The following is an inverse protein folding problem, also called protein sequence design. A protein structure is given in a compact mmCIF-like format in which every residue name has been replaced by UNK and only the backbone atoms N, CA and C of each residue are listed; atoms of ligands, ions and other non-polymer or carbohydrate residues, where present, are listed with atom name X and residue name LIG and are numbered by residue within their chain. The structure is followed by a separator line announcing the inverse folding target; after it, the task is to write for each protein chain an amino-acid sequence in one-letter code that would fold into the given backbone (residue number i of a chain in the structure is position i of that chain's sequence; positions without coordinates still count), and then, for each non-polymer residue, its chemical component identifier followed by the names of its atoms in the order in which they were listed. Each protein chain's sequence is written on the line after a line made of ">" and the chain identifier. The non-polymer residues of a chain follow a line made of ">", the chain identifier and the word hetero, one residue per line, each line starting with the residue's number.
data_IF_876303484415
#
_entry.id   IF_876303484415
#
_cell.length_a   1.000
_cell.length_b   1.000
_cell.length_c   1.000
_cell.angle_alpha   90.00
_cell.angle_beta   90.00
_cell.angle_gamma   90.00
#
_symmetry.space_group_name_H-M   'P 1'
#
loop_
_entity.id
_entity.type
_entity.pdbx_description
1 polymer ?
#
# COMPACT_ATOMS: atom_id res chain seq x y z
N UNK A 1 25.09 -5.58 10.32
CA UNK A 1 24.28 -6.40 10.75
C UNK A 1 23.12 -7.18 9.91
N UNK A 2 22.52 -6.88 8.86
CA UNK A 2 21.56 -7.76 7.90
C UNK A 2 22.22 -9.14 7.64
N UNK A 3 23.33 -8.75 7.31
CA UNK A 3 23.99 -9.81 6.21
C UNK A 3 24.62 -11.26 7.21
N UNK A 4 24.61 -10.89 8.64
CA UNK A 4 25.49 -11.88 9.51
C UNK A 4 23.54 -12.57 10.02
N UNK A 5 22.55 -12.37 10.00
CA UNK A 5 21.50 -12.58 10.27
C UNK A 5 21.01 -13.34 8.62
N UNK A 6 21.00 -13.00 7.90
CA UNK A 6 20.23 -13.34 6.66
C UNK A 6 21.52 -15.16 6.27
N UNK A 7 22.73 -15.01 6.59
CA UNK A 7 23.50 -16.26 6.33
C UNK A 7 23.65 -17.12 7.76
N UNK A 8 22.95 -16.76 8.55
CA UNK A 8 22.33 -17.27 10.08
C UNK A 8 21.02 -17.88 9.62
N UNK A 9 20.16 -17.55 8.99
CA UNK A 9 18.77 -18.02 8.31
C UNK A 9 18.72 -18.97 7.39
N UNK A 10 19.49 -18.48 6.37
CA UNK A 10 19.94 -19.75 5.02
C UNK A 10 20.62 -20.89 5.41
N UNK A 11 21.33 -21.03 6.98
CA UNK A 11 22.07 -21.99 7.53
C UNK A 11 21.60 -23.17 8.43
N UNK A 12 20.28 -22.34 8.75
CA UNK A 12 18.78 -23.43 9.62
C UNK A 12 18.51 -23.56 8.16
N UNK A 13 17.79 -23.80 7.34
CA UNK A 13 17.07 -24.67 6.60
C UNK A 13 17.64 -25.35 5.32
N UNK A 14 19.12 -25.42 5.37
CA UNK A 14 19.94 -26.17 4.31
C UNK A 14 19.92 -27.19 4.71
N UNK A 15 19.46 -28.51 4.01
CA UNK A 15 19.53 -29.99 4.40
C UNK A 15 17.69 -30.20 5.06
N UNK A 16 16.92 -29.19 5.35
CA UNK A 16 15.36 -29.82 5.41
C UNK A 16 14.78 -30.10 4.31
N UNK A 17 13.60 -30.97 4.58
CA UNK A 17 12.14 -31.36 3.98
C UNK A 17 11.32 -30.12 3.80
N UNK A 18 10.57 -30.63 2.58
CA UNK A 18 9.50 -29.37 2.03
C UNK A 18 8.23 -29.37 3.38
N UNK A 19 8.18 -30.52 4.23
CA UNK A 19 7.48 -30.43 5.38
C UNK A 19 8.02 -29.45 6.80
N UNK A 20 9.20 -29.84 6.76
CA UNK A 20 10.44 -28.97 7.93
C UNK A 20 10.07 -27.95 7.63
N UNK A 21 10.56 -27.57 6.35
CA UNK A 21 10.77 -25.81 6.10
C UNK A 21 9.24 -25.13 6.56
N UNK A 22 8.48 -25.54 5.76
CA UNK A 22 6.48 -25.08 5.65
C UNK A 22 6.45 -25.13 7.95
N UNK A 23 7.04 -26.17 8.06
CA UNK A 23 6.86 -26.11 10.28
C UNK A 23 7.55 -24.98 10.16
N UNK A 24 8.58 -24.76 9.98
CA UNK A 24 9.98 -24.02 10.62
C UNK A 24 8.85 -22.01 9.97
N UNK A 25 8.69 -22.24 9.07
CA UNK A 25 7.64 -20.63 8.25
C UNK A 25 6.66 -20.53 9.18
N UNK A 26 5.87 -21.75 9.33
CA UNK A 26 4.54 -21.38 10.34
C UNK A 26 4.74 -21.22 11.41
N UNK A 27 5.90 -21.58 12.29
CA UNK A 27 6.51 -21.13 13.70
C UNK A 27 6.68 -19.58 13.79
N UNK A 28 7.62 -19.33 12.92
CA UNK A 28 8.30 -18.25 12.71
C UNK A 28 6.92 -16.80 12.32
N UNK A 29 5.68 -17.14 11.40
CA UNK A 29 4.37 -16.43 11.80
C UNK A 29 3.99 -16.51 12.94
N UNK A 30 3.86 -18.08 13.57
CA UNK A 30 2.68 -17.65 14.74
C UNK A 30 3.77 -17.22 15.78
N UNK A 31 5.38 -16.53 15.81
CA UNK A 31 5.85 -16.20 16.87
C UNK A 31 6.09 -14.28 16.55
N UNK A 32 5.56 -14.36 15.18
CA UNK A 32 5.34 -12.45 14.77
C UNK A 32 4.02 -12.64 15.21
N UNK A 33 3.00 -13.27 15.10
CA UNK A 33 1.53 -12.91 15.15
C UNK A 33 1.61 -12.86 17.23
N UNK A 34 2.52 -14.04 17.86
CA UNK A 34 2.31 -13.81 18.85
C UNK A 34 2.84 -12.76 19.53
N UNK A 35 3.75 -11.83 19.25
CA UNK A 35 4.49 -10.94 19.76
C UNK A 35 3.73 -9.78 19.50
N UNK A 36 2.95 -9.31 18.34
CA UNK A 36 1.82 -8.63 17.76
C UNK A 36 0.92 -8.52 18.92
N UNK A 37 0.40 -9.54 19.40
CA UNK A 37 -0.61 -9.41 20.04
C UNK A 37 -0.78 -9.09 21.40
N UNK A 38 0.88 -8.43 21.80
CA UNK A 38 1.22 -7.68 22.98
C UNK A 38 1.33 -6.11 23.04
N UNK A 39 1.18 -5.41 21.80
CA UNK A 39 1.35 -3.81 21.86
C UNK A 39 0.00 -3.29 22.20
N UNK A 40 0.44 -2.64 23.32
CA UNK A 40 -0.99 -1.62 24.04
C UNK A 40 -1.64 -1.06 22.92
N UNK A 41 -3.15 -0.64 23.19
CA UNK A 41 -4.25 0.19 23.29
C UNK A 41 -3.49 1.39 22.77
N UNK A 42 -2.76 1.84 22.83
CA UNK A 42 -2.25 3.23 22.57
C UNK A 42 -0.87 3.54 21.93
N UNK A 43 -0.20 2.66 21.15
CA UNK A 43 0.85 2.23 20.13
C UNK A 43 0.77 3.29 19.08
N UNK A 44 0.97 4.55 18.67
CA UNK A 44 1.53 4.66 16.99
C UNK A 44 2.02 3.33 16.19
N UNK A 45 1.40 3.42 15.10
CA UNK A 45 1.09 2.59 14.00
C UNK A 45 1.52 3.58 12.75
N UNK A 46 2.42 2.60 12.09
CA UNK A 46 2.83 3.44 10.80
C UNK A 46 1.83 2.54 9.72
N UNK A 47 1.40 3.18 8.47
CA UNK A 47 0.47 2.30 7.90
C UNK A 47 0.30 2.93 6.36
N UNK A 48 0.27 2.21 5.33
CA UNK A 48 0.43 2.94 4.15
C UNK A 48 -0.92 2.36 3.26
N UNK A 49 -1.27 3.55 2.82
CA UNK A 49 -2.42 3.52 2.19
C UNK A 49 -2.63 3.74 0.59
N UNK A 50 -2.90 3.41 -0.20
CA UNK A 50 -3.19 3.52 -1.40
C UNK A 50 -4.37 4.10 -2.05
N UNK A 51 -3.85 5.26 -2.40
CA UNK A 51 -5.12 5.98 -2.79
C UNK A 51 -5.15 5.80 -4.62
N UNK A 52 -6.70 6.19 -5.09
CA UNK A 52 -7.46 5.78 -6.83
C UNK A 52 -8.39 6.70 -6.82
N UNK A 53 -8.46 6.80 -8.00
CA UNK A 53 -8.92 8.06 -8.51
C UNK A 53 -9.55 8.14 -10.20
N UNK A 54 -10.85 7.68 -10.99
CA UNK A 54 -10.45 7.53 -12.05
C UNK A 54 -11.87 8.49 -13.10
N UNK A 55 -12.86 9.31 -11.88
CA UNK A 55 -13.91 10.00 -12.06
C UNK A 55 -13.82 11.42 -11.83
N UNK A 56 -14.77 12.34 -12.75
CA UNK A 56 -14.75 13.65 -12.61
C UNK A 56 -13.24 14.52 -11.75
N UNK A 57 -12.99 15.36 -11.02
CA UNK A 57 -11.66 15.40 -10.54
C UNK A 57 -10.98 15.00 -9.68
N UNK A 58 -9.87 14.33 -10.67
CA UNK A 58 -9.27 13.21 -9.68
C UNK A 58 -8.40 13.61 -8.97
N UNK A 59 -7.51 14.67 -8.98
CA UNK A 59 -6.34 15.27 -8.48
C UNK A 59 -7.39 15.81 -7.35
N UNK A 60 -8.17 16.82 -7.77
CA UNK A 60 -8.97 17.13 -6.29
C UNK A 60 -9.42 16.36 -5.70
N UNK A 61 -9.82 15.02 -5.67
CA UNK A 61 -10.75 13.45 -5.00
C UNK A 61 -9.19 13.18 -3.87
N UNK A 62 -8.06 13.09 -4.94
CA UNK A 62 -6.49 12.79 -4.04
C UNK A 62 -6.44 13.82 -2.79
N UNK A 63 -6.67 15.15 -3.31
CA UNK A 63 -6.33 16.06 -1.96
C UNK A 63 -7.29 15.74 -1.19
N UNK A 64 -8.43 16.11 -1.34
CA UNK A 64 -9.81 16.23 -0.78
C UNK A 64 -9.75 14.92 0.17
N UNK A 65 -9.32 13.51 0.02
CA UNK A 65 -8.77 12.84 0.49
C UNK A 65 -7.73 12.90 1.56
N UNK A 66 -6.76 13.11 1.49
CA UNK A 66 -5.48 13.63 2.22
C UNK A 66 -5.70 14.76 3.24
N UNK A 67 -6.53 15.66 2.62
CA UNK A 67 -6.91 16.52 3.59
C UNK A 67 -7.64 16.51 4.75
N UNK A 68 -9.19 15.38 4.52
CA UNK A 68 -9.76 14.94 5.58
C UNK A 68 -9.21 13.25 6.18
N UNK A 69 -8.07 12.70 5.99
CA UNK A 69 -7.24 12.24 6.68
C UNK A 69 -6.01 12.97 7.35
N UNK A 70 -5.87 13.98 7.01
CA UNK A 70 -5.04 15.10 8.09
C UNK A 70 -5.83 16.08 9.17
N UNK A 71 -7.07 15.70 9.00
CA UNK A 71 -8.08 16.52 10.23
C UNK A 71 -8.57 15.25 10.94
N UNK A 72 -8.33 13.66 10.77
CA UNK A 72 -8.40 13.04 11.89
C UNK A 72 -7.08 13.25 13.22
N UNK A 73 -7.87 13.45 14.08
CA UNK A 73 -6.90 13.68 15.30
C UNK A 73 -6.11 12.37 15.54
N UNK A 74 -6.16 11.58 15.52
CA UNK A 74 -5.45 9.98 15.80
C UNK A 74 -4.24 9.53 14.47
N UNK A 75 -4.42 10.15 13.34
CA UNK A 75 -3.35 10.23 12.11
C UNK A 75 -2.92 11.74 12.01
N UNK A 76 -1.40 11.44 11.86
CA UNK A 76 -0.18 12.61 11.53
C UNK A 76 0.48 12.08 10.90
N UNK A 77 1.54 12.85 10.25
CA UNK A 77 2.91 12.84 9.57
C UNK A 77 2.44 12.26 8.27
N UNK A 78 1.41 12.34 7.39
CA UNK A 78 1.50 12.37 6.38
C UNK A 78 2.20 12.56 4.81
N UNK A 79 2.72 11.21 4.40
CA UNK A 79 3.67 11.61 3.71
C UNK A 79 2.79 11.39 2.68
N UNK A 80 2.95 12.14 1.57
CA UNK A 80 2.55 11.97 -0.20
C UNK A 80 3.29 11.72 -1.36
N UNK A 81 3.32 10.54 -2.18
CA UNK A 81 4.18 10.36 -3.09
C UNK A 81 3.87 11.15 -4.13
N UNK A 82 4.85 11.21 -5.48
CA UNK A 82 3.96 12.02 -6.36
C UNK A 82 2.71 11.05 -6.48
N UNK A 83 1.46 11.81 -7.61
CA UNK A 83 0.62 11.45 -8.13
C UNK A 83 1.02 10.04 -9.90
N UNK A 84 0.62 9.68 -9.87
CA UNK A 84 0.56 8.47 -11.08
C UNK A 84 -0.85 8.05 -11.79
N UNK A 85 -1.20 8.66 -13.07
CA UNK A 85 -1.89 8.40 -13.77
C UNK A 85 -1.59 7.11 -14.76
N UNK A 86 -2.32 5.99 -14.65
CA UNK A 86 -2.44 4.56 -14.82
C UNK A 86 -3.49 4.51 -15.79
N UNK A 87 -3.42 3.32 -16.70
CA UNK A 87 -4.95 2.81 -17.01
C UNK A 87 -5.62 1.79 -16.10
N UNK A 88 -6.76 1.61 -16.30
CA UNK A 88 -7.38 0.74 -15.32
C UNK A 88 -6.71 -0.34 -15.49
N UNK A 89 -6.52 -0.94 -14.24
CA UNK A 89 -6.62 -2.78 -14.46
C UNK A 89 -7.83 -3.72 -13.87
N UNK A 90 -8.17 -4.46 -13.89
CA UNK A 90 -8.96 -5.47 -13.89
C UNK A 90 -10.73 -4.92 -13.87
N UNK A 91 -10.93 -4.42 -14.19
CA UNK A 91 -12.55 -3.49 -14.79
C UNK A 91 -12.95 -4.16 -15.73
N UNK A 92 -14.16 -4.05 -15.92
CA UNK A 92 -14.84 -4.26 -17.41
C UNK A 92 -14.98 -3.64 -17.98
N UNK A 93 -14.82 -3.49 -19.46
CA UNK A 93 -14.94 -2.70 -20.18
C UNK A 93 -13.40 -1.37 -20.50
N UNK A 94 -13.81 -0.10 -21.21
CA UNK A 94 -12.82 0.84 -21.29
C UNK A 94 -13.15 1.55 -20.22
N UNK A 95 -12.35 1.71 -19.42
CA UNK A 95 -12.38 2.88 -17.79
C UNK A 95 -11.32 3.96 -18.53
N UNK A 96 -11.83 5.12 -17.62
CA UNK A 96 -10.84 6.50 -18.10
C UNK A 96 -10.36 5.83 -16.91
N UNK A 97 -8.57 6.25 -17.30
CA UNK A 97 -7.19 5.96 -16.63
C UNK A 97 -7.28 6.17 -14.99
N UNK A 98 -6.76 5.75 -13.65
CA UNK A 98 -6.77 6.49 -12.83
C UNK A 98 -5.45 7.22 -12.46
N UNK A 99 -5.87 8.02 -12.00
CA UNK A 99 -4.85 8.63 -10.88
C UNK A 99 -4.32 8.08 -9.52
N UNK A 100 -3.40 7.58 -9.16
CA UNK A 100 -3.07 6.54 -7.97
C UNK A 100 -1.56 7.21 -7.26
N UNK A 101 -1.90 7.50 -5.68
CA UNK A 101 -0.85 7.41 -5.07
C UNK A 101 -0.74 6.83 -4.01
N UNK A 102 0.59 6.96 -3.03
CA UNK A 102 0.46 6.14 -2.24
C UNK A 102 0.72 7.22 -0.42
N UNK A 103 0.36 6.76 0.31
CA UNK A 103 0.35 7.98 1.65
C UNK A 103 1.23 6.95 2.58
N UNK A 104 2.19 7.62 3.41
CA UNK A 104 2.68 6.85 4.55
C UNK A 104 2.25 7.64 6.04
N UNK A 105 1.42 6.94 6.84
CA UNK A 105 0.67 8.02 7.75
C UNK A 105 1.06 6.88 9.16
N UNK A 106 1.03 7.82 10.00
CA UNK A 106 1.34 7.16 11.63
C UNK A 106 -0.20 7.18 12.10
N UNK A 107 -1.01 6.86 12.65
CA UNK A 107 -2.09 6.60 13.12
C UNK A 107 -1.88 5.75 14.92
N UNK A 108 -3.25 6.22 15.36
CA UNK A 108 -3.44 5.55 16.83
C UNK A 108 -4.86 4.93 16.42
N UNK A 109 -5.59 4.55 15.35
CA UNK A 109 -6.53 3.87 15.12
C UNK A 109 -6.13 2.73 15.11
N UNK A 110 -6.90 1.53 15.27
CA UNK A 110 -6.57 0.20 15.06
C UNK A 110 -6.50 -0.40 13.41
N UNK A 111 -6.57 -1.01 12.59
CA UNK A 111 -6.56 -1.15 11.48
C UNK A 111 -8.26 -1.32 11.14
N UNK A 112 -9.11 -1.55 11.70
CA UNK A 112 -10.46 -2.10 11.60
C UNK A 112 -10.90 -0.16 11.46
N UNK A 113 -10.70 0.27 13.05
CA UNK A 113 -10.93 2.07 12.83
C UNK A 113 -10.38 2.24 11.82
N UNK A 114 -9.03 2.36 11.28
CA UNK A 114 -8.63 2.99 9.95
C UNK A 114 -9.24 2.55 9.05
N UNK A 115 -9.66 1.17 8.50
CA UNK A 115 -10.83 0.43 7.76
C UNK A 115 -11.92 1.73 7.61
N UNK A 116 -12.43 2.04 8.74
CA UNK A 116 -13.90 2.39 9.05
C UNK A 116 -13.48 3.82 8.75
N UNK A 117 -12.53 4.69 9.19
CA UNK A 117 -12.19 6.25 8.65
C UNK A 117 -11.71 6.11 6.91
N UNK A 118 -11.16 5.01 6.38
CA UNK A 118 -10.93 5.12 5.23
C UNK A 118 -12.32 4.97 4.05
N UNK A 119 -13.17 3.88 4.82
CA UNK A 119 -14.74 4.31 3.87
C UNK A 119 -15.30 5.53 4.45
N UNK A 120 -15.62 5.71 5.49
CA UNK A 120 -16.54 7.30 5.97
C UNK A 120 -15.94 8.23 4.74
N UNK A 121 -14.54 8.55 4.34
CA UNK A 121 -13.76 9.65 3.35
C UNK A 121 -14.54 9.34 2.41
N UNK A 122 -14.41 8.19 1.80
CA UNK A 122 -14.90 7.59 0.16
C UNK A 122 -16.33 8.03 0.02
N UNK A 123 -16.99 7.69 1.31
CA UNK A 123 -18.38 7.79 1.17
C UNK A 123 -18.50 9.42 1.17
N UNK A 124 -18.04 9.97 2.15
CA UNK A 124 -18.15 11.78 1.96
C UNK A 124 -18.03 12.18 0.32
N UNK A 125 -16.79 11.35 -0.32
CA UNK A 125 -16.46 11.96 -1.35
C UNK A 125 -16.79 11.11 -2.47
N UNK A 126 -18.29 10.67 -2.41
CA UNK A 126 -19.33 10.29 -3.27
C UNK A 126 -19.01 9.00 -3.68
N UNK A 127 -17.96 7.93 -3.12
CA UNK A 127 -17.82 6.99 -3.85
C UNK A 127 -19.27 5.74 -3.72
N UNK A 128 -19.80 5.89 -4.92
CA UNK A 128 -20.91 4.56 -5.59
C UNK A 128 -20.04 3.43 -5.28
N UNK A 129 -20.41 2.06 -4.96
CA UNK A 129 -20.22 0.65 -5.21
C UNK A 129 -21.35 0.23 -5.79
N UNK A 130 -21.82 0.36 -7.42
CA UNK A 130 -22.57 0.31 -8.02
C UNK A 130 -22.20 -1.32 -9.12
N UNK A 131 -20.74 -1.06 -9.05
CA UNK A 131 -20.26 -2.21 -10.42
C UNK A 131 -18.79 -2.58 -9.90
N UNK A 132 -18.57 -3.85 -9.30
CA UNK A 132 -17.50 -4.61 -8.88
C UNK A 132 -16.03 -3.98 -10.09
N UNK A 133 -15.44 -3.45 -9.19
CA UNK A 133 -14.20 -2.77 -10.03
C UNK A 133 -14.63 -1.48 -11.12
N UNK A 134 -15.64 -0.85 -10.97
CA UNK A 134 -16.29 -0.17 -12.02
C UNK A 134 -15.36 1.69 -11.76
N UNK A 135 -15.71 2.39 -12.24
CA UNK A 135 -15.49 3.88 -12.08
C UNK A 135 -15.57 4.24 -10.74
N UNK A 136 -14.40 5.33 -10.06
CA UNK A 136 -14.75 5.70 -9.06
C UNK A 136 -14.17 6.97 -8.71
N UNK A 137 -15.04 7.63 -7.73
CA UNK A 137 -14.15 9.11 -7.33
C UNK A 137 -13.56 9.24 -6.41
N UNK A 138 -13.15 7.70 -5.69
CA UNK A 138 -12.07 8.24 -4.75
C UNK A 138 -12.03 6.33 -4.39
N UNK A 139 -10.55 5.71 -4.05
CA UNK A 139 -10.53 4.56 -3.39
C UNK A 139 -9.32 4.53 -2.49
N UNK A 140 -9.48 4.50 -1.32
CA UNK A 140 -8.68 3.68 -0.24
C UNK A 140 -8.49 2.71 0.70
N UNK A 141 -7.08 2.11 -0.54
CA UNK A 141 -7.16 0.69 0.28
C UNK A 141 -5.66 0.42 1.27
N UNK A 142 -6.36 0.07 2.35
CA UNK A 142 -5.02 -0.27 3.24
C UNK A 142 -4.11 -1.27 2.68
N UNK A 143 -2.32 -1.05 2.48
CA UNK A 143 -1.66 -1.31 1.73
C UNK A 143 -0.98 -2.08 2.93
N UNK A 144 -0.34 -1.51 3.85
CA UNK A 144 0.71 -2.49 4.86
C UNK A 144 0.24 -1.90 6.03
N UNK A 145 0.08 -1.80 7.22
CA UNK A 145 -0.13 -1.90 8.82
C UNK A 145 1.30 -2.41 9.73
N UNK A 146 2.21 -1.22 9.96
CA UNK A 146 3.31 -2.22 10.42
C UNK A 146 3.93 -3.38 9.98
N UNK A 147 4.20 -4.32 10.31
CA UNK A 147 4.02 -5.68 10.21
C UNK A 147 3.43 -6.58 10.67
N UNK A 148 2.17 -6.34 10.64
CA UNK A 148 1.25 -6.97 10.68
C UNK A 148 0.33 -7.98 9.39
N UNK A 149 0.10 -9.14 10.03
CA UNK A 149 -0.73 -9.83 8.69
C UNK A 149 -1.67 -10.44 9.84
N UNK A 150 -3.11 -9.80 8.78
CA UNK A 150 -4.45 -9.47 9.21
C UNK A 150 -5.47 -10.55 8.61
N UNK A 151 -5.76 -11.34 8.40
CA UNK A 151 -7.06 -12.32 7.35
C UNK A 151 -8.11 -12.04 8.73
N UNK A 152 -9.28 -11.37 8.09
CA UNK A 152 -10.62 -11.08 8.84
C UNK A 152 -11.69 -10.69 7.48
N UNK A 153 -12.66 -10.97 7.75
CA UNK A 153 -13.65 -11.16 6.03
C UNK A 153 -13.67 -10.13 5.38
N UNK A 154 -13.73 -8.62 6.25
CA UNK A 154 -13.69 -7.53 5.71
C UNK A 154 -12.38 -6.71 5.40
N UNK A 155 -11.34 -7.49 5.96
CA UNK A 155 -9.76 -6.92 6.11
C UNK A 155 -8.68 -7.61 5.65
N UNK A 156 -7.94 -7.63 5.08
CA UNK A 156 -6.32 -8.86 4.57
C UNK A 156 -5.54 -7.24 4.59
N UNK A 157 -4.45 -7.35 5.42
CA UNK A 157 -3.19 -6.20 5.33
C UNK A 157 -2.17 -8.14 5.17
N UNK A 158 -1.18 -7.97 4.68
CA UNK A 158 -1.16 -6.65 3.63
C UNK A 158 -1.97 -7.21 2.24
N UNK A 159 -2.23 -6.05 1.87
CA UNK A 159 -3.22 -5.93 0.49
C UNK A 159 -3.20 -6.95 -0.31
N UNK A 160 -4.03 -7.77 -0.57
CA UNK A 160 -3.40 -9.52 -0.97
C UNK A 160 -3.18 -8.79 -2.70
N UNK A 161 -3.52 -8.02 -3.10
CA UNK A 161 -2.69 -8.14 -4.48
C UNK A 161 -1.71 -6.45 -4.80
N UNK A 162 -1.40 -5.80 -3.48
CA UNK A 162 -0.77 -5.01 -3.84
C UNK A 162 1.00 -5.34 -4.03
N UNK A 163 1.32 -6.49 -4.16
CA UNK A 163 2.32 -6.93 -5.04
C UNK A 163 2.64 -7.56 -6.12
N UNK A 164 1.39 -7.48 -6.94
CA UNK A 164 1.07 -7.85 -8.28
C UNK A 164 0.64 -6.16 -9.15
N UNK A 165 0.55 -4.99 -8.19
CA UNK A 165 0.51 -3.95 -8.91
C UNK A 165 1.50 -2.87 -9.00
N UNK A 166 1.66 -2.57 -10.58
CA UNK A 166 3.21 -1.60 -10.62
C UNK A 166 2.31 -0.39 -9.97
N UNK A 167 0.72 0.37 -10.35
CA UNK A 167 0.47 1.67 -9.78
C UNK A 167 0.59 1.68 -8.28
N UNK A 168 0.79 0.81 -7.59
CA UNK A 168 0.75 0.62 -5.74
C UNK A 168 2.24 0.85 -5.48
N UNK A 169 3.21 -0.49 -6.36
CA UNK A 169 4.30 -0.67 -5.64
C UNK A 169 5.44 0.68 -6.28
N UNK A 170 4.97 1.61 -7.12
CA UNK A 170 5.81 2.24 -8.03
C UNK A 170 5.67 3.61 -6.95
N UNK A 171 4.56 4.32 -6.57
CA UNK A 171 4.11 5.32 -5.49
C UNK A 171 4.57 5.08 -4.00
N UNK A 172 4.56 3.54 -3.75
CA UNK A 172 5.11 3.32 -2.50
C UNK A 172 6.45 2.79 -2.62
N UNK A 173 7.36 2.46 -3.30
CA UNK A 173 8.66 3.01 -3.88
C UNK A 173 9.12 4.19 -3.24
N UNK A 174 9.02 5.55 -3.54
CA UNK A 174 9.27 6.52 -3.88
C UNK A 174 9.39 6.49 -2.18
N UNK A 175 8.40 6.26 -1.08
CA UNK A 175 7.67 6.97 0.02
C UNK A 175 8.25 5.84 0.70
N UNK A 176 8.78 4.50 0.38
CA UNK A 176 9.35 3.36 1.52
C UNK A 176 9.93 2.71 0.65
N UNK A 177 11.21 2.70 0.21
CA UNK A 177 11.62 1.75 -0.44
C UNK A 177 12.07 0.09 -0.03
N UNK A 178 12.73 0.44 0.94
CA UNK A 178 13.38 -0.34 2.37
C UNK A 178 12.24 -1.49 2.48
N UNK A 179 11.13 -0.94 3.04
CA UNK A 179 10.48 -1.21 3.82
C UNK A 179 10.14 -3.03 3.15
N UNK A 180 10.06 -3.57 4.28
CA UNK A 180 9.57 -4.83 3.82
C UNK A 180 8.38 -6.06 3.95
N UNK A 181 7.91 -6.27 2.81
CA UNK A 181 6.70 -7.29 2.82
C UNK A 181 6.66 -8.39 4.19
N UNK A 182 5.37 -8.07 4.84
CA UNK A 182 5.63 -8.96 5.74
C UNK A 182 5.62 -10.53 5.57
N UNK A 183 4.93 -10.68 4.05
CA UNK A 183 4.66 -12.03 4.03
C UNK A 183 5.79 -12.67 3.04
N UNK A 184 6.54 -11.55 2.10
CA UNK A 184 6.60 -12.12 1.09
C UNK A 184 8.66 -11.85 1.43
N UNK A 185 8.95 -11.16 2.38
CA UNK A 185 10.37 -11.06 3.19
C UNK A 185 10.85 -10.37 2.30
N UNK A 186 10.47 -9.47 0.64
CA UNK A 186 11.31 -8.86 0.14
C UNK A 186 11.07 -7.49 0.49
N UNK A 187 12.11 -6.54 -0.28
CA UNK A 187 11.67 -4.92 -0.18
C UNK A 187 10.57 -4.50 -0.80
N UNK A 188 10.25 -3.23 -0.92
CA UNK A 188 9.24 -2.61 -2.06
C UNK A 188 9.95 -2.31 -3.46
N UNK A 189 11.57 -1.89 -3.49
CA UNK A 189 12.18 -1.98 -4.18
C UNK A 189 12.59 -2.94 -5.41
N UNK A 190 12.85 -4.56 -4.42
CA UNK A 190 13.15 -5.38 -5.41
C UNK A 190 11.50 -6.30 -5.75
N UNK A 191 9.88 -5.67 -5.45
CA UNK A 191 8.78 -6.46 -5.63
C UNK A 191 8.58 -5.23 -6.51
N UNK A 192 8.68 -3.79 -6.84
CA UNK A 192 8.94 -2.84 -8.21
C UNK A 192 9.68 -3.40 -8.80
N UNK A 193 10.79 -3.66 -9.05
CA UNK A 193 12.24 -4.32 -10.10
C UNK A 193 11.20 -5.43 -10.71
N UNK A 194 11.03 -6.45 -10.22
CA UNK A 194 10.86 -7.93 -10.31
C UNK A 194 9.67 -7.67 -11.20
N UNK A 195 8.51 -7.11 -10.38
CA UNK A 195 7.02 -7.10 -11.49
C UNK A 195 7.16 -6.45 -12.42
N UNK A 196 7.99 -4.99 -12.87
CA UNK A 196 8.62 -4.39 -13.85
C UNK A 196 9.45 -4.96 -14.72
N UNK A 197 10.20 -5.86 -14.46
CA UNK A 197 10.55 -6.69 -15.72
C UNK A 197 9.68 -7.83 -16.02
N UNK A 198 9.06 -8.40 -15.21
CA UNK A 198 7.91 -9.14 -15.44
C UNK A 198 6.66 -9.22 -16.89
N UNK A 199 6.90 -7.61 -16.64
CA UNK A 199 6.04 -6.38 -17.98
C UNK A 199 6.70 -6.15 -18.96
N UNK A 200 7.99 -6.67 -19.08
CA UNK A 200 8.82 -6.74 -19.97
C UNK A 200 9.94 -5.29 -20.26
N UNK A 201 9.48 -4.54 -19.03
CA UNK A 201 10.10 -2.98 -19.17
C UNK A 201 11.14 -2.65 -18.57
N UNK A 202 11.71 -2.14 -19.06
CA UNK A 202 13.38 -2.16 -18.37
C UNK A 202 13.56 -0.62 -17.06
N UNK A 203 13.03 0.46 -18.28
CA UNK A 203 12.86 1.65 -17.69
C UNK A 203 11.45 1.94 -16.91
N UNK A 204 11.43 2.97 -16.25
CA UNK A 204 9.58 2.89 -15.78
C UNK A 204 8.82 3.61 -17.23
N UNK A 205 9.73 4.40 -17.87
CA UNK A 205 9.02 4.94 -19.34
C UNK A 205 8.37 3.75 -20.34
N UNK A 206 9.23 2.82 -19.89
CA UNK A 206 8.60 1.96 -20.73
C UNK A 206 7.23 1.02 -20.47
N UNK A 207 6.22 1.37 -19.72
CA UNK A 207 5.42 1.06 -19.15
C UNK A 207 4.24 2.14 -19.90
N UNK A 208 3.78 1.46 -20.35
CA UNK A 208 2.66 1.70 -21.21
C UNK A 208 1.85 2.28 -20.27
N UNK A 209 1.47 3.83 -19.95
CA UNK A 209 0.22 4.46 -19.79
C UNK A 209 0.58 4.98 -17.89
N UNK A 210 2.00 4.54 -17.44
CA UNK A 210 2.75 5.22 -16.35
C UNK A 210 3.16 6.83 -16.06
N UNK A 211 2.29 7.68 -16.32
CA UNK A 211 2.94 9.07 -15.85
C UNK A 211 2.87 9.74 -14.77
N UNK A 212 4.00 10.01 -14.50
CA UNK A 212 4.02 10.66 -13.05
C UNK A 212 3.45 12.29 -13.21
N UNK A 213 2.54 12.73 -12.82
CA UNK A 213 1.91 14.10 -12.40
C UNK A 213 2.27 14.36 -11.23
N UNK A 214 2.93 16.00 -11.41
CA UNK A 214 3.12 16.64 -9.94
C UNK A 214 1.42 16.82 -9.44
N UNK A 215 1.70 16.48 -8.14
CA UNK A 215 1.04 17.13 -7.68
C UNK A 215 0.94 18.16 -7.05
N UNK A 216 -0.67 18.92 -7.03
CA UNK A 216 -0.90 20.51 -6.46
C UNK A 216 0.33 20.89 -5.30
N UNK A 217 0.86 19.65 -4.34
CA UNK A 217 1.65 20.37 -3.45
C UNK A 217 2.70 20.58 -3.55
N UNK A 218 3.26 20.43 -4.77
CA UNK A 218 4.40 20.22 -5.12
C UNK A 218 4.98 22.09 -5.67
N UNK A 219 3.50 22.38 -5.91
CA UNK A 219 4.09 23.73 -6.52
C UNK A 219 2.96 24.96 -5.74
N UNK A 220 3.02 24.64 -4.63
CA UNK A 220 2.29 26.08 -3.53
C UNK A 220 3.48 26.60 -2.94
N UNK A 221 5.36 26.85 -3.67
CA UNK A 221 5.98 27.89 -3.54
C UNK A 221 5.35 29.02 -3.45
N UNK A 222 4.49 29.61 -4.56
CA UNK A 222 3.88 30.63 -4.69
C UNK A 222 2.50 31.47 -4.77
N UNK A 223 1.98 30.59 -3.53
CA UNK A 223 0.70 30.77 -3.23
C UNK A 223 0.41 31.46 -2.06
N UNK A 224 1.74 32.37 -1.42
CA UNK A 224 1.41 33.16 0.17
C UNK A 224 2.34 34.58 -0.73
#
# INVERSE_FOLDING_TARGET
>A
MVKKKIKQAKTKIKGKSKGQVKKITRKAVEKVVAKNKKKSKNSVAIAYLGLGSNVGDREEYIEQAIFLLEKNPKIEGVKHSSNYETEAEGGQGSQPPFINAVLEIKTKLTPQQLLESCQEIEAALGREREVEWGPRTIDIDILLYDGEIISEKNLQIPHPLMHERLFVLRPLREVAPNLLHPILEKSIDSLYDERKADQGATYDDDLPGFKEIKGARDDDFERW
#
